data_IF_783611017247
#
_entry.id   IF_783611017247
#
_cell.length_a   1.000
_cell.length_b   1.000
_cell.length_c   1.000
_cell.angle_alpha   90.00
_cell.angle_beta   90.00
_cell.angle_gamma   90.00
#
_symmetry.space_group_name_H-M   'P 1'
#
loop_
_entity.id
_entity.type
_entity.pdbx_description
1 polymer ?
#
# COMPACT_ATOMS: atom_id res chain seq x y z
N UNK A 1 2.45 5.73 22.21
CA UNK A 1 3.33 5.45 21.38
C UNK A 1 2.22 4.65 20.08
N UNK A 2 2.29 5.34 19.03
CA UNK A 2 1.02 4.49 17.76
C UNK A 2 2.09 4.42 16.72
N UNK A 3 1.60 3.40 15.60
CA UNK A 3 2.39 2.79 14.86
C UNK A 3 2.79 3.65 13.78
N UNK A 4 2.44 4.94 14.16
CA UNK A 4 3.15 6.35 13.01
C UNK A 4 4.72 6.40 13.22
N UNK A 5 4.96 6.03 15.00
CA UNK A 5 6.29 6.10 15.59
C UNK A 5 7.42 5.03 14.75
N UNK A 6 6.32 3.67 14.82
CA UNK A 6 7.16 2.59 14.17
C UNK A 6 7.60 2.99 12.78
N UNK A 7 6.76 3.50 12.08
CA UNK A 7 7.12 3.84 10.29
C UNK A 7 7.99 4.84 10.24
N UNK A 8 8.23 5.57 11.04
CA UNK A 8 9.27 6.38 11.13
C UNK A 8 10.52 6.31 11.62
N UNK A 9 10.31 5.35 12.74
CA UNK A 9 11.48 4.48 13.35
C UNK A 9 12.63 3.41 12.00
N UNK A 10 11.47 2.96 11.50
CA UNK A 10 11.76 2.25 10.31
C UNK A 10 12.46 2.55 9.35
N UNK A 11 12.75 4.10 9.47
CA UNK A 11 13.68 4.09 8.37
C UNK A 11 13.66 4.55 6.62
N UNK A 12 12.14 3.96 6.76
CA UNK A 12 11.59 4.05 4.85
C UNK A 12 12.04 5.34 4.34
N UNK A 13 12.08 5.11 3.04
CA UNK A 13 11.65 6.59 2.09
C UNK A 13 10.76 7.15 2.57
N UNK A 14 10.36 8.81 2.39
CA UNK A 14 9.48 9.22 1.69
C UNK A 14 8.02 8.88 1.71
N UNK A 15 8.07 8.10 0.07
CA UNK A 15 6.95 8.16 -0.60
C UNK A 15 6.47 6.56 -0.22
N UNK A 16 7.60 5.80 0.49
CA UNK A 16 6.72 4.20 1.18
C UNK A 16 5.97 4.88 2.64
N UNK A 17 6.53 5.94 3.11
CA UNK A 17 5.60 6.45 4.64
C UNK A 17 4.40 6.96 3.56
N UNK A 18 4.56 7.81 3.10
CA UNK A 18 3.56 8.60 2.04
C UNK A 18 2.22 7.27 1.69
N UNK A 19 2.86 6.32 0.83
CA UNK A 19 1.91 5.15 0.37
C UNK A 19 1.23 4.85 1.45
N UNK A 20 1.68 4.57 2.69
CA UNK A 20 1.56 3.79 4.19
C UNK A 20 -0.07 4.57 4.59
N UNK A 21 0.64 5.56 4.72
CA UNK A 21 -0.39 6.42 5.47
C UNK A 21 -1.80 6.99 4.54
N UNK A 22 -1.30 6.49 3.23
CA UNK A 22 -2.96 6.89 2.03
C UNK A 22 -3.76 5.54 2.25
N UNK A 23 -2.64 4.29 2.31
CA UNK A 23 -3.51 3.08 2.85
C UNK A 23 -4.20 2.91 4.21
N UNK A 24 -3.73 3.73 4.91
CA UNK A 24 -4.27 3.71 6.14
C UNK A 24 -5.77 4.35 6.66
N UNK A 25 -5.92 5.48 5.27
CA UNK A 25 -6.85 6.38 5.51
C UNK A 25 -7.61 5.40 5.06
N UNK A 26 -7.83 4.86 3.52
CA UNK A 26 -7.97 3.94 3.08
C UNK A 26 -9.04 2.70 3.21
N UNK A 27 -8.13 2.09 4.13
CA UNK A 27 -8.57 0.81 4.88
C UNK A 27 -9.66 0.90 5.66
N UNK A 28 -10.48 -0.54 5.62
CA UNK A 28 -11.86 -0.91 6.41
C UNK A 28 -11.41 -1.04 7.65
N UNK A 29 -12.38 -1.70 8.10
CA UNK A 29 -12.12 -1.93 9.87
C UNK A 29 -11.32 -2.97 9.71
N UNK A 30 -11.26 -4.10 8.49
CA UNK A 30 -10.91 -5.18 8.72
C UNK A 30 -8.69 -5.43 8.48
N UNK A 31 -8.92 -3.69 8.15
CA UNK A 31 -7.25 -3.28 7.52
C UNK A 31 -7.21 -3.50 6.56
N UNK A 32 -7.95 -3.56 5.26
CA UNK A 32 -7.75 -3.74 3.79
C UNK A 32 -8.30 -2.89 3.08
N UNK A 33 -7.54 -2.89 2.07
CA UNK A 33 -8.22 -1.94 0.84
C UNK A 33 -7.52 -2.41 -0.86
N UNK A 34 -8.36 -1.85 -1.78
CA UNK A 34 -8.09 -2.49 -2.90
C UNK A 34 -7.50 -1.78 -3.94
N UNK A 35 -7.34 -0.19 -3.84
CA UNK A 35 -7.33 0.74 -4.65
C UNK A 35 -6.61 0.62 -5.96
N UNK A 36 -6.43 0.41 -7.24
CA UNK A 36 -5.45 0.40 -8.30
C UNK A 36 -4.07 1.18 -8.18
N UNK A 37 -3.61 0.46 -8.95
CA UNK A 37 -2.14 1.31 -8.87
C UNK A 37 -2.51 2.55 -9.57
N UNK A 38 -3.16 2.85 -10.82
CA UNK A 38 -3.54 3.99 -11.60
C UNK A 38 -4.40 5.56 -10.47
N UNK A 39 -5.23 4.86 -9.39
CA UNK A 39 -6.11 5.18 -8.60
C UNK A 39 -4.87 5.93 -7.31
N UNK A 40 -3.55 5.16 -7.05
CA UNK A 40 -2.78 5.41 -5.42
C UNK A 40 -1.84 6.52 -6.51
N UNK A 41 -0.97 6.25 -7.98
CA UNK A 41 0.01 7.14 -8.28
C UNK A 41 -0.79 8.35 -8.55
N UNK A 42 -2.46 8.67 -9.15
CA UNK A 42 -2.96 10.06 -8.92
C UNK A 42 -3.33 10.96 -7.98
N UNK A 43 -3.64 9.90 -7.19
CA UNK A 43 -4.02 10.73 -5.50
C UNK A 43 -3.05 10.76 -4.59
N UNK A 44 -1.94 10.77 -5.06
CA UNK A 44 -0.98 10.76 -4.40
C UNK A 44 0.13 11.35 -5.65
N UNK A 45 0.07 11.41 -6.65
CA UNK A 45 0.72 12.70 -7.55
C UNK A 45 2.02 11.81 -7.54
N UNK A 46 2.39 10.75 -7.38
CA UNK A 46 3.29 9.41 -8.07
C UNK A 46 3.44 9.46 -9.22
N UNK A 47 4.52 9.01 -9.79
CA UNK A 47 4.61 7.64 -10.57
C UNK A 47 4.47 6.23 -10.79
N UNK A 48 3.81 5.67 -11.14
CA UNK A 48 3.67 3.82 -10.83
C UNK A 48 4.46 3.09 -10.51
N UNK A 49 5.92 3.38 -11.31
CA UNK A 49 7.10 2.90 -10.53
C UNK A 49 7.43 3.23 -8.99
N UNK A 50 7.26 4.65 -8.74
CA UNK A 50 7.53 4.79 -7.48
C UNK A 50 6.37 4.49 -6.28
N UNK A 51 4.98 4.37 -6.93
CA UNK A 51 4.32 3.55 -6.30
C UNK A 51 4.39 2.39 -6.03
N UNK A 52 5.12 1.53 -6.99
CA UNK A 52 5.25 -0.14 -6.67
C UNK A 52 5.93 -0.21 -5.63
N UNK A 53 7.53 0.51 -5.90
CA UNK A 53 8.49 0.63 -4.84
C UNK A 53 8.16 1.05 -3.65
N UNK A 54 7.15 1.80 -3.72
CA UNK A 54 7.16 2.12 -2.06
C UNK A 54 6.28 1.16 -1.37
N UNK A 55 5.39 0.21 -2.24
CA UNK A 55 4.72 -0.84 -1.82
C UNK A 55 5.53 -1.79 -1.51
N UNK A 56 6.76 -2.51 -2.19
CA UNK A 56 7.18 -3.46 -2.09
C UNK A 56 8.52 -3.02 -0.59
N UNK A 57 8.98 -1.66 -0.55
CA UNK A 57 9.40 -1.32 0.84
C UNK A 57 8.45 -1.36 1.66
N UNK A 58 7.18 -1.08 1.83
CA UNK A 58 6.24 -1.41 3.03
C UNK A 58 6.39 -2.84 3.25
N UNK A 59 6.14 -3.78 2.17
CA UNK A 59 6.13 -5.05 2.16
C UNK A 59 7.00 -5.87 2.79
N UNK A 60 8.19 -5.41 2.69
CA UNK A 60 10.03 -6.13 3.05
C UNK A 60 9.68 -5.81 4.29
N UNK A 61 9.32 -4.50 4.59
CA UNK A 61 9.59 -4.12 6.38
C UNK A 61 8.32 -4.33 7.28
N UNK A 62 7.59 -5.53 6.47
CA UNK A 62 6.77 -5.81 7.40
C UNK A 62 5.31 -5.21 7.63
N UNK A 63 4.87 -3.65 7.24
CA UNK A 63 4.17 -3.54 7.37
C UNK A 63 2.90 -3.53 7.01
N UNK A 64 3.08 -4.17 5.51
CA UNK A 64 2.04 -3.96 4.59
C UNK A 64 1.76 -5.71 4.06
N UNK A 65 0.89 -6.29 3.87
CA UNK A 65 0.46 -7.47 3.02
C UNK A 65 -0.23 -7.50 1.99
N UNK A 66 0.70 -7.86 0.70
CA UNK A 66 -0.26 -7.25 -0.85
C UNK A 66 -0.69 -8.67 -1.39
N UNK A 67 -1.94 -9.03 -1.64
CA UNK A 67 -2.04 -10.19 -2.23
C UNK A 67 -3.01 -10.05 -3.51
N UNK A 68 -2.53 -10.86 -4.73
CA UNK A 68 -3.09 -10.74 -5.93
C UNK A 68 -4.76 -11.19 -5.91
N UNK A 69 -5.65 -10.46 -6.66
CA UNK A 69 -7.03 -11.30 -6.75
C UNK A 69 -7.15 -11.94 -8.16
N UNK A 70 -8.08 -12.52 -8.53
CA UNK A 70 -8.03 -13.22 -9.82
C UNK A 70 -9.49 -13.25 -10.00
N UNK A 71 -10.42 -12.93 -10.84
CA UNK A 71 -11.41 -13.17 -11.53
C UNK A 71 -11.63 -14.59 -12.31
N UNK A 72 -12.88 -15.46 -12.09
CA UNK A 72 -13.07 -16.31 -12.24
C UNK A 72 -13.18 -16.81 -13.96
N UNK A 73 -13.56 -15.77 -14.61
CA UNK A 73 -12.54 -15.87 -16.06
C UNK A 73 -11.82 -15.20 -16.52
N UNK A 74 -11.17 -15.45 -15.76
CA UNK A 74 -9.10 -15.02 -15.90
C UNK A 74 -8.65 -14.03 -15.85
N UNK A 75 -9.52 -12.99 -15.87
CA UNK A 75 -9.49 -11.43 -15.44
C UNK A 75 -8.65 -11.31 -13.76
N UNK A 76 -7.63 -10.12 -14.37
CA UNK A 76 -6.63 -10.03 -13.11
C UNK A 76 -7.43 -8.69 -12.32
N UNK A 77 -7.74 -8.82 -11.44
CA UNK A 77 -8.34 -7.56 -10.42
C UNK A 77 -6.93 -6.81 -10.01
N UNK A 78 -7.29 -5.56 -9.38
CA UNK A 78 -6.45 -4.89 -8.51
C UNK A 78 -5.97 -5.67 -7.10
N UNK A 79 -5.16 -5.75 -6.88
CA UNK A 79 -3.89 -6.18 -5.71
C UNK A 79 -4.92 -6.21 -4.55
N UNK A 80 -5.17 -6.94 -3.41
CA UNK A 80 -5.86 -6.61 -1.66
C UNK A 80 -4.30 -5.92 -1.22
N UNK A 81 -4.91 -4.55 -0.39
CA UNK A 81 -3.56 -4.66 0.52
C UNK A 81 -4.08 -4.96 1.81
N UNK A 82 -3.31 -5.20 2.71
CA UNK A 82 -3.56 -5.05 3.91
C UNK A 82 -2.56 -4.80 4.56
N UNK A 83 -3.00 -3.73 5.93
CA UNK A 83 -2.56 -3.21 7.14
C UNK A 83 -1.76 -4.22 7.95
N UNK A 84 -0.59 -4.84 8.38
CA UNK A 84 -0.37 -5.44 9.36
C UNK A 84 0.02 -4.56 10.30
#
# INVERSE_FOLDING_TARGET
MGYFNSIYAAGLPHRAVSVYMYLKDRTNKDGTCWPSIRTFAGELKLSRATVHRALDDLCRAGFLVREKRWRENGGRTSNLYKIV
#
